data_IF_337786234369
#
_entry.id   IF_337786234369
#
_cell.length_a   1.000
_cell.length_b   1.000
_cell.length_c   1.000
_cell.angle_alpha   90.00
_cell.angle_beta   90.00
_cell.angle_gamma   90.00
#
_symmetry.space_group_name_H-M   'P 1'
#
loop_
_entity.id
_entity.type
_entity.pdbx_description
1 polymer ?
#
# COMPACT_ATOMS: atom_id res chain seq x y z
N UNK A 1 -26.38 18.70 -3.97
CA UNK A 1 -25.24 19.62 -3.33
C UNK A 1 -24.46 19.43 -2.60
N UNK A 2 -22.65 20.17 -2.91
CA UNK A 2 -21.90 20.09 -1.83
C UNK A 2 -22.14 20.72 -0.57
N UNK A 3 -22.27 20.77 0.26
CA UNK A 3 -22.24 21.67 1.71
C UNK A 3 -21.42 23.20 1.16
N UNK A 4 -20.19 23.02 1.22
CA UNK A 4 -19.43 23.72 1.35
C UNK A 4 -19.23 24.76 -0.21
N UNK A 5 -20.22 24.28 -1.40
CA UNK A 5 -19.98 24.71 -2.65
C UNK A 5 -21.35 26.57 -3.01
N UNK A 6 -20.48 27.29 -3.20
CA UNK A 6 -21.56 28.47 -3.32
C UNK A 6 -22.34 28.21 -4.59
N UNK A 7 -21.95 27.34 -5.63
CA UNK A 7 -22.90 26.82 -6.87
C UNK A 7 -22.99 25.40 -7.16
N UNK A 8 -24.23 24.76 -7.37
CA UNK A 8 -24.16 23.43 -7.79
C UNK A 8 -23.49 23.23 -8.89
N UNK A 9 -22.08 22.19 -8.77
CA UNK A 9 -21.47 21.25 -9.52
C UNK A 9 -22.36 21.11 -10.82
N UNK A 10 -22.35 21.25 -12.25
CA UNK A 10 -22.75 20.61 -13.10
C UNK A 10 -21.91 19.87 -13.72
N UNK A 11 -22.26 18.50 -14.17
CA UNK A 11 -21.53 17.23 -14.84
C UNK A 11 -22.22 17.35 -16.25
N UNK A 12 -21.57 17.00 -17.35
CA UNK A 12 -22.03 16.73 -18.69
C UNK A 12 -22.39 15.31 -18.76
N UNK A 13 -23.90 15.12 -18.93
CA UNK A 13 -24.34 13.77 -19.65
C UNK A 13 -22.91 13.03 -19.80
N UNK A 14 -21.98 13.41 -21.02
CA UNK A 14 -20.73 12.41 -21.70
C UNK A 14 -20.04 12.35 -20.56
N UNK A 15 -19.28 13.15 -19.93
CA UNK A 15 -18.70 13.23 -18.44
C UNK A 15 -19.02 12.10 -17.44
N UNK A 16 -20.55 11.76 -17.25
CA UNK A 16 -21.17 11.07 -16.60
C UNK A 16 -21.04 9.50 -16.93
N UNK A 17 -21.99 9.40 -18.13
CA UNK A 17 -21.34 8.29 -18.83
C UNK A 17 -19.90 7.63 -18.89
N UNK A 18 -18.93 8.55 -19.37
CA UNK A 18 -17.68 7.85 -19.42
C UNK A 18 -16.88 7.34 -18.27
N UNK A 19 -17.61 7.98 -17.00
CA UNK A 19 -16.94 7.70 -15.29
C UNK A 19 -18.24 6.77 -14.84
N UNK A 20 -18.91 6.23 -15.83
CA UNK A 20 -19.50 4.99 -15.05
C UNK A 20 -18.74 3.64 -14.34
N UNK A 21 -19.07 3.37 -13.17
CA UNK A 21 -18.64 2.55 -12.00
C UNK A 21 -18.37 1.36 -12.66
N UNK A 22 -19.26 0.69 -14.09
CA UNK A 22 -19.58 -0.30 -14.81
C UNK A 22 -18.54 -0.30 -15.93
N UNK A 23 -17.62 0.71 -16.48
CA UNK A 23 -16.74 0.46 -16.83
C UNK A 23 -15.67 0.17 -16.35
N UNK A 24 -14.79 -0.87 -17.25
CA UNK A 24 -13.65 -1.69 -16.60
C UNK A 24 -13.25 -0.47 -17.69
N UNK A 25 -12.56 0.41 -16.65
CA UNK A 25 -11.16 1.34 -17.08
C UNK A 25 -10.15 0.30 -17.80
N UNK A 26 -9.67 0.24 -18.44
CA UNK A 26 -8.62 -0.18 -19.05
C UNK A 26 -7.51 0.70 -18.74
N UNK A 27 -7.30 0.75 -17.29
CA UNK A 27 -5.72 1.52 -17.00
C UNK A 27 -5.22 0.55 -17.85
N UNK A 28 -4.16 1.06 -18.66
CA UNK A 28 -2.63 0.58 -19.02
C UNK A 28 -2.09 0.63 -17.44
N UNK A 29 -2.22 -0.34 -17.13
CA UNK A 29 -1.14 -0.51 -15.77
C UNK A 29 0.38 -0.96 -16.13
N UNK A 30 1.33 -0.18 -15.75
CA UNK A 30 2.42 0.27 -16.17
C UNK A 30 3.37 -0.70 -14.73
N UNK A 31 2.31 -1.88 -14.57
CA UNK A 31 2.36 -2.74 -13.33
C UNK A 31 3.65 -3.92 -13.71
N UNK A 32 5.01 -3.66 -12.93
CA UNK A 32 5.74 -5.02 -13.47
C UNK A 32 5.76 -5.61 -12.02
N UNK A 33 5.39 -7.12 -12.29
CA UNK A 33 5.35 -8.07 -11.76
C UNK A 33 7.19 -8.40 -11.73
N UNK A 34 7.41 -8.54 -10.14
CA UNK A 34 9.04 -9.04 -9.99
C UNK A 34 9.33 -10.03 -8.97
N UNK A 35 10.69 -10.84 -9.23
CA UNK A 35 10.83 -12.05 -8.17
C UNK A 35 12.22 -11.05 -7.09
N UNK A 36 13.01 -12.06 -6.35
CA UNK A 36 13.56 -11.21 -5.48
C UNK A 36 14.85 -10.77 -6.61
N UNK A 37 15.41 -11.43 -7.74
CA UNK A 37 16.38 -11.00 -8.35
C UNK A 37 15.95 -9.77 -9.55
N UNK A 38 15.25 -9.50 -9.54
CA UNK A 38 14.01 -8.52 -10.27
C UNK A 38 13.95 -7.01 -9.59
N UNK A 39 14.59 -6.85 -8.34
CA UNK A 39 14.45 -5.41 -8.00
C UNK A 39 15.06 -4.58 -8.27
N UNK A 40 14.85 -3.52 -8.91
CA UNK A 40 15.54 -2.09 -9.12
C UNK A 40 16.22 -0.97 -8.33
N UNK A 41 17.07 -0.35 -9.03
CA UNK A 41 17.32 0.56 -8.18
C UNK A 41 16.32 1.91 -8.18
N UNK A 42 14.67 2.08 -8.67
CA UNK A 42 14.08 2.81 -8.97
C UNK A 42 12.86 2.68 -7.89
N UNK A 43 13.51 1.78 -6.93
CA UNK A 43 12.30 1.15 -5.51
C UNK A 43 13.12 2.49 -4.41
N UNK A 44 14.30 2.68 -4.53
CA UNK A 44 15.11 2.99 -3.71
C UNK A 44 15.03 4.67 -3.79
N UNK A 45 13.97 5.39 -2.49
CA UNK A 45 13.98 7.28 -3.55
C UNK A 45 14.17 7.97 -2.14
N UNK A 46 14.87 9.03 -2.75
CA UNK A 46 15.15 10.10 -1.36
C UNK A 46 14.31 11.08 -0.68
N UNK A 47 13.99 11.25 0.53
CA UNK A 47 12.77 11.86 1.11
C UNK A 47 12.89 13.31 0.50
N UNK A 48 14.12 13.90 0.13
CA UNK A 48 14.11 15.05 -0.59
C UNK A 48 13.65 14.96 -1.66
N UNK A 49 13.39 14.62 -2.45
CA UNK A 49 13.20 14.51 -4.08
C UNK A 49 11.83 14.52 -4.26
N UNK A 50 11.25 13.94 -3.20
CA UNK A 50 9.97 13.57 -3.10
C UNK A 50 8.90 15.13 -2.73
N UNK A 51 9.55 16.06 -2.07
CA UNK A 51 9.11 17.57 -1.61
C UNK A 51 8.83 17.85 -3.09
N UNK A 52 9.66 18.11 -4.44
CA UNK A 52 9.26 18.83 -5.34
C UNK A 52 8.41 18.44 -6.16
N UNK A 53 8.05 18.57 -6.72
CA UNK A 53 6.68 18.12 -7.78
C UNK A 53 7.04 16.88 -9.12
N UNK A 54 8.03 17.09 -9.40
CA UNK A 54 8.76 16.43 -10.50
C UNK A 54 9.13 14.91 -9.67
N UNK A 55 9.82 15.20 -8.47
CA UNK A 55 10.88 13.90 -7.88
C UNK A 55 9.02 13.15 -6.87
N UNK A 56 8.35 14.10 -6.61
CA UNK A 56 6.87 13.19 -6.51
C UNK A 56 5.98 12.73 -7.62
N UNK A 57 6.11 13.08 -8.73
CA UNK A 57 5.32 12.64 -10.05
C UNK A 57 6.34 11.14 -10.15
N UNK A 58 7.57 11.39 -10.19
CA UNK A 58 8.59 10.27 -10.47
C UNK A 58 8.30 9.40 -9.34
N UNK A 59 8.12 9.35 -8.19
CA UNK A 59 7.70 8.52 -6.70
C UNK A 59 6.34 7.93 -6.98
N UNK A 60 5.54 8.05 -7.65
CA UNK A 60 4.31 7.87 -7.89
C UNK A 60 3.95 7.24 -8.84
N UNK A 61 4.94 7.52 -10.05
CA UNK A 61 5.06 6.68 -11.29
C UNK A 61 5.86 5.13 -10.75
N UNK A 62 6.66 5.13 -9.83
CA UNK A 62 7.51 4.19 -9.62
C UNK A 62 7.04 3.67 -8.34
N UNK A 63 5.82 4.06 -7.51
CA UNK A 63 5.28 3.03 -6.83
C UNK A 63 3.89 2.57 -7.09
N UNK A 64 3.17 3.06 -8.71
CA UNK A 64 2.62 2.34 -9.83
C UNK A 64 3.31 1.26 -10.48
N UNK A 65 4.68 1.40 -10.36
CA UNK A 65 5.18 0.56 -11.03
C UNK A 65 5.55 -0.68 -10.24
N UNK A 66 5.98 -0.86 -9.39
CA UNK A 66 6.23 -1.69 -7.87
C UNK A 66 5.32 -2.65 -7.09
N UNK A 67 4.61 -1.23 -6.97
CA UNK A 67 3.58 -1.44 -6.18
C UNK A 67 3.94 -1.00 -4.58
N UNK A 68 5.53 -0.94 -4.18
CA UNK A 68 6.37 -0.42 -2.99
C UNK A 68 7.31 0.03 -3.34
N UNK A 69 7.84 1.40 -2.21
CA UNK A 69 9.22 1.97 -2.78
C UNK A 69 9.67 1.77 -1.07
N UNK A 70 11.56 2.27 -1.19
CA UNK A 70 11.69 2.30 0.12
C UNK A 70 12.21 4.18 0.22
N UNK A 71 12.09 4.43 1.17
CA UNK A 71 11.75 6.17 0.99
C UNK A 71 13.47 6.50 1.75
N UNK A 72 14.16 6.93 1.72
CA UNK A 72 15.78 7.03 2.29
C UNK A 72 15.55 8.71 2.93
N UNK A 73 16.55 8.61 3.82
CA UNK A 73 16.71 9.67 4.31
C UNK A 73 15.53 10.36 5.43
N UNK A 74 14.72 9.86 5.57
CA UNK A 74 13.51 10.49 6.53
C UNK A 74 13.69 10.75 7.92
N UNK A 75 13.20 11.93 8.12
CA UNK A 75 13.06 12.41 9.40
C UNK A 75 12.61 11.16 10.15
N UNK A 76 13.16 10.44 11.49
CA UNK A 76 12.44 9.54 12.61
C UNK A 76 11.45 9.85 13.47
N UNK A 77 10.41 10.60 12.77
CA UNK A 77 9.28 11.39 13.42
C UNK A 77 7.71 10.95 12.84
N UNK A 78 6.52 10.77 13.51
CA UNK A 78 5.10 10.70 12.98
C UNK A 78 5.34 12.00 11.73
N UNK A 79 5.67 13.20 11.81
CA UNK A 79 5.22 14.34 11.20
C UNK A 79 5.73 13.97 9.45
N UNK A 80 6.84 13.36 9.48
CA UNK A 80 7.47 13.04 8.13
C UNK A 80 7.07 12.45 7.28
N UNK A 81 5.78 11.25 8.04
CA UNK A 81 5.09 10.07 7.73
C UNK A 81 3.70 10.87 7.29
N UNK A 82 3.42 11.92 7.98
CA UNK A 82 2.10 12.81 7.85
C UNK A 82 2.19 13.32 6.60
N UNK A 83 3.42 13.81 6.19
CA UNK A 83 3.61 14.91 5.06
C UNK A 83 3.61 14.00 3.70
N UNK A 84 4.40 12.57 3.81
CA UNK A 84 4.15 11.70 2.93
C UNK A 84 2.87 10.95 2.79
N UNK A 85 1.68 11.00 3.62
CA UNK A 85 0.82 10.50 3.47
C UNK A 85 -0.05 11.61 2.73
N UNK A 86 0.13 12.90 3.49
CA UNK A 86 -0.69 14.06 3.02
C UNK A 86 -0.54 14.59 1.55
N UNK A 87 0.38 14.02 1.41
CA UNK A 87 0.99 14.48 -0.19
C UNK A 87 0.65 13.70 -1.28
N UNK A 88 0.10 12.44 -0.72
CA UNK A 88 -0.56 11.29 -1.92
C UNK A 88 -1.93 11.35 -1.26
N UNK A 89 -2.43 11.26 -0.55
CA UNK A 89 -3.51 11.52 -0.53
C UNK A 89 -4.16 12.07 1.02
N UNK A 90 -5.01 11.39 1.85
CA UNK A 90 -5.68 11.50 3.44
C UNK A 90 -4.50 10.47 4.16
N UNK A 91 -4.90 10.59 5.42
CA UNK A 91 -4.57 9.17 6.12
C UNK A 91 -5.96 8.95 6.92
N UNK A 92 -6.08 7.68 6.14
CA UNK A 92 -7.12 6.46 6.77
C UNK A 92 -7.46 6.91 7.82
N UNK A 93 -8.35 6.99 9.10
CA UNK A 93 -8.42 6.14 10.18
C UNK A 93 -9.00 4.87 10.31
N UNK A 94 -8.04 3.82 11.14
CA UNK A 94 -7.80 2.43 11.10
C UNK A 94 -8.67 2.26 12.74
N UNK A 95 -8.86 0.90 13.25
CA UNK A 95 -9.33 0.16 14.62
C UNK A 95 -8.22 1.36 15.59
N UNK A 96 -6.49 1.24 14.95
CA UNK A 96 -5.61 1.97 15.92
C UNK A 96 -5.38 3.22 15.53
N UNK A 97 -6.62 4.15 14.66
CA UNK A 97 -6.54 5.28 14.69
C UNK A 97 -5.48 5.86 13.37
N UNK A 98 -5.49 7.09 12.92
CA UNK A 98 -4.73 7.51 11.20
C UNK A 98 -3.42 7.22 12.11
N UNK A 99 -2.43 8.10 12.42
CA UNK A 99 -1.14 7.66 12.57
C UNK A 99 -0.71 7.18 13.95
N UNK A 100 -0.15 6.10 14.13
CA UNK A 100 0.44 5.37 15.95
C UNK A 100 1.80 5.14 15.75
N UNK A 101 2.10 5.17 16.77
CA UNK A 101 3.81 5.06 17.19
C UNK A 101 3.60 3.30 17.97
N UNK A 102 4.69 2.56 17.60
CA UNK A 102 4.59 0.99 18.00
C UNK A 102 6.32 0.67 18.61
N UNK A 103 5.87 -0.06 19.78
CA UNK A 103 7.60 -0.50 19.65
C UNK A 103 6.78 -1.98 20.19
N UNK A 104 8.04 -2.71 20.11
CA UNK A 104 7.79 -4.31 21.15
C UNK A 104 7.66 -4.45 22.59
N UNK A 105 6.43 -4.84 23.17
CA UNK A 105 5.76 -4.96 24.43
C UNK A 105 4.84 -6.39 24.65
N UNK A 106 5.43 -7.19 25.13
CA UNK A 106 5.24 -8.69 25.00
C UNK A 106 3.60 -8.69 26.17
N UNK A 107 3.10 -7.27 26.62
CA UNK A 107 2.01 -7.27 27.41
C UNK A 107 0.54 -6.87 26.43
N UNK A 108 0.84 -7.29 25.40
CA UNK A 108 -0.07 -6.47 23.88
C UNK A 108 -0.34 -7.77 23.45
N UNK A 109 -1.34 -8.13 23.00
CA UNK A 109 -2.19 -9.25 22.43
C UNK A 109 -1.89 -9.16 20.94
N UNK A 110 -1.65 -8.39 20.49
CA UNK A 110 -1.72 -7.84 18.69
C UNK A 110 -0.53 -8.19 18.10
N UNK A 111 -0.04 -9.09 17.22
CA UNK A 111 1.19 -9.47 16.68
C UNK A 111 2.07 -8.67 16.02
N UNK A 112 1.83 -7.22 16.08
CA UNK A 112 2.39 -5.93 15.58
C UNK A 112 3.49 -5.95 16.67
N UNK A 113 3.15 -6.05 18.00
CA UNK A 113 4.10 -5.90 19.24
C UNK A 113 4.78 -6.72 19.60
N UNK A 114 4.93 -8.10 19.19
CA UNK A 114 5.71 -9.31 19.29
C UNK A 114 7.25 -9.23 18.54
N UNK A 115 7.90 -10.33 19.32
CA UNK A 115 8.64 -10.33 18.79
C UNK A 115 9.14 -11.72 17.73
N UNK A 116 7.86 -12.07 17.36
CA UNK A 116 7.82 -13.23 16.60
C UNK A 116 7.52 -12.69 15.30
N UNK A 117 8.37 -13.82 14.45
CA UNK A 117 8.65 -13.92 12.57
C UNK A 117 6.82 -13.60 12.25
N UNK A 118 6.85 -12.46 11.78
CA UNK A 118 5.74 -12.32 10.64
C UNK A 118 5.89 -13.07 9.60
N UNK A 119 5.59 -13.74 9.13
CA UNK A 119 5.67 -14.48 7.47
C UNK A 119 4.79 -13.08 6.68
N UNK A 120 5.46 -12.92 5.09
CA UNK A 120 4.08 -12.06 4.52
C UNK A 120 3.19 -11.72 4.65
N UNK A 121 2.29 -11.00 4.58
CA UNK A 121 0.91 -11.26 4.50
C UNK A 121 0.08 -9.63 4.52
N UNK A 122 -1.11 -9.54 3.65
CA UNK A 122 -1.47 -8.12 3.27
C UNK A 122 -2.34 -8.04 4.86
N UNK A 123 -2.33 -6.72 5.56
CA UNK A 123 -2.74 -6.03 6.42
C UNK A 123 -4.73 -6.04 6.14
N UNK A 124 -5.29 -6.00 7.06
CA UNK A 124 -6.89 -5.60 7.32
C UNK A 124 -7.63 -6.65 6.43
N UNK A 125 -7.36 -7.78 6.26
CA UNK A 125 -8.06 -9.12 5.34
C UNK A 125 -9.69 -9.08 5.96
N UNK A 126 -9.69 -9.50 7.23
CA UNK A 126 -10.63 -8.66 7.76
C UNK A 126 -11.75 -7.60 7.84
N UNK A 127 -11.44 -6.80 6.81
CA UNK A 127 -12.10 -5.34 6.87
C UNK A 127 -12.86 -5.45 4.87
N UNK A 128 -13.97 -5.18 4.83
CA UNK A 128 -14.25 -5.20 3.35
C UNK A 128 -14.19 -4.12 2.59
N UNK A 129 -13.02 -3.50 2.84
CA UNK A 129 -12.73 -1.93 2.46
C UNK A 129 -10.81 -2.09 2.54
N UNK A 130 -10.11 -2.98 2.32
CA UNK A 130 -8.85 -2.32 2.40
C UNK A 130 -8.12 -1.66 2.17
N UNK A 131 -6.97 -1.29 2.96
CA UNK A 131 -5.91 -0.07 3.08
C UNK A 131 -5.49 -0.19 1.49
N UNK A 132 -5.25 1.12 0.51
CA UNK A 132 -4.62 1.46 -0.26
C UNK A 132 -3.12 1.28 -0.37
N UNK A 133 -2.95 2.14 0.83
CA UNK A 133 -1.02 2.18 0.86
C UNK A 133 -1.04 2.12 2.72
N UNK A 134 0.13 1.57 2.64
CA UNK A 134 0.55 1.68 4.15
C UNK A 134 1.89 2.15 3.82
N UNK A 135 2.31 3.20 5.20
CA UNK A 135 3.41 3.60 5.13
C UNK A 135 4.01 3.03 6.88
N UNK A 136 5.11 2.51 6.42
CA UNK A 136 5.97 2.65 7.95
C UNK A 136 7.32 2.75 7.84
N UNK A 137 7.39 3.69 8.59
CA UNK A 137 8.77 4.48 9.37
C UNK A 137 9.43 3.68 10.48
N UNK A 138 11.04 2.77 9.94
CA UNK A 138 11.68 2.83 11.26
C UNK A 138 11.96 4.11 12.15
N UNK A 139 12.22 4.13 13.32
CA UNK A 139 12.18 5.25 14.13
C UNK A 139 13.55 5.15 14.60
N UNK A 140 13.92 3.62 15.58
CA UNK A 140 14.80 3.25 15.85
C UNK A 140 14.99 1.41 15.46
N UNK A 141 16.39 1.33 15.20
CA UNK A 141 16.19 0.26 15.38
C UNK A 141 17.37 -0.55 16.24
N UNK A 142 17.40 -1.39 16.98
CA UNK A 142 18.55 -1.80 18.43
C UNK A 142 18.20 -3.39 18.15
N UNK A 143 18.04 -4.18 17.14
CA UNK A 143 17.96 -5.83 17.45
C UNK A 143 18.73 -6.36 16.05
N UNK A 144 18.65 -7.46 16.57
CA UNK A 144 18.94 -8.34 15.35
C UNK A 144 17.54 -9.34 14.96
N UNK A 145 17.75 -9.27 13.13
CA UNK A 145 16.85 -9.43 12.35
C UNK A 145 15.50 -8.33 12.68
N UNK A 146 14.60 -8.80 11.66
CA UNK A 146 13.58 -8.11 11.99
C UNK A 146 13.48 -7.04 10.61
N UNK A 147 14.08 -7.49 9.82
CA UNK A 147 14.35 -7.52 8.02
C UNK A 147 12.60 -7.78 7.50
N UNK A 148 12.57 -6.49 6.72
CA UNK A 148 11.57 -6.41 6.19
C UNK A 148 11.28 -7.18 5.15
N UNK A 149 10.23 -8.36 4.77
CA UNK A 149 10.52 -8.95 3.51
C UNK A 149 9.41 -8.78 2.79
N UNK A 150 9.58 -8.00 1.28
CA UNK A 150 9.04 -7.78 0.38
C UNK A 150 8.29 -8.90 -0.42
N UNK A 151 7.30 -9.41 -0.98
CA UNK A 151 6.56 -10.24 -1.55
C UNK A 151 5.44 -10.02 -2.67
N UNK A 152 6.03 -10.00 -4.07
CA UNK A 152 4.75 -9.78 -4.80
C UNK A 152 3.87 -10.71 -4.91
N UNK A 153 2.62 -10.12 -4.61
CA UNK A 153 1.27 -11.41 -4.69
C UNK A 153 0.90 -11.27 -5.97
N UNK A 154 1.09 -10.81 -6.59
CA UNK A 154 1.03 -10.80 -8.37
C UNK A 154 1.89 -11.87 -9.19
N UNK A 155 3.28 -11.71 -8.50
CA UNK A 155 4.18 -12.79 -9.15
C UNK A 155 3.73 -13.95 -8.19
N UNK A 156 3.15 -14.08 -7.32
CA UNK A 156 3.07 -16.07 -6.47
C UNK A 156 1.65 -16.17 -7.59
N UNK A 157 0.99 -15.41 -7.67
CA UNK A 157 -0.65 -15.69 -8.06
C UNK A 157 -0.07 -16.07 -9.53
N UNK A 158 0.88 -15.88 -10.24
CA UNK A 158 1.24 -16.48 -11.72
C UNK A 158 1.83 -17.31 -11.81
N UNK A 159 2.76 -17.35 -10.63
CA UNK A 159 3.18 -18.88 -10.39
C UNK A 159 2.34 -19.80 -10.17
N UNK A 160 1.56 -20.06 -9.55
CA UNK A 160 0.20 -20.59 -8.57
C UNK A 160 -0.40 -21.14 -9.99
N UNK A 161 -0.67 -20.13 -10.84
CA UNK A 161 -2.01 -20.39 -12.08
C UNK A 161 -0.64 -21.55 -12.71
N UNK A 162 0.60 -20.94 -13.26
CA UNK A 162 1.39 -21.85 -13.79
C UNK A 162 1.57 -23.25 -13.33
N UNK A 163 2.25 -23.17 -12.18
CA UNK A 163 2.78 -24.70 -11.49
C UNK A 163 1.47 -25.70 -11.45
N UNK A 164 0.33 -25.07 -10.76
CA UNK A 164 -1.02 -25.79 -10.59
C UNK A 164 -2.38 -24.79 -10.72
N UNK A 165 -2.31 -25.09 -11.75
CA UNK A 165 -4.22 -23.97 -12.37
C UNK A 165 -4.93 -24.70 -11.78
N UNK A 166 -5.18 -25.50 -11.20
CA UNK A 166 -6.11 -26.19 -10.19
C UNK A 166 -6.36 -25.52 -8.71
N UNK A 167 -5.26 -25.01 -7.85
CA UNK A 167 -5.15 -24.81 -6.91
C UNK A 167 -5.52 -23.16 -7.43
N UNK A 168 -4.93 -22.73 -8.13
CA UNK A 168 -5.42 -21.19 -8.74
C UNK A 168 -6.82 -20.74 -8.69
N UNK A 169 -7.36 -21.87 -9.75
CA UNK A 169 -8.95 -21.37 -10.24
C UNK A 169 -9.98 -21.49 -8.49
N UNK A 170 -9.24 -22.70 -7.81
CA UNK A 170 -9.95 -22.87 -6.41
C UNK A 170 -9.49 -21.37 -5.81
N UNK A 171 -8.39 -20.75 -5.42
CA UNK A 171 -8.09 -19.96 -4.80
C UNK A 171 -9.15 -18.28 -5.24
N UNK A 172 -9.39 -18.48 -6.39
CA UNK A 172 -10.29 -17.66 -7.19
C UNK A 172 -11.54 -17.51 -7.11
N UNK A 173 -12.14 -18.73 -6.56
CA UNK A 173 -13.66 -18.63 -6.57
C UNK A 173 -13.95 -19.23 -4.86
N UNK A 174 -13.44 -19.33 -4.30
CA UNK A 174 -13.34 -19.46 -2.68
C UNK A 174 -13.09 -18.62 -1.98
N UNK A 175 -14.40 -17.73 -1.55
CA UNK A 175 -13.81 -16.64 -0.42
C UNK A 175 -13.37 -17.20 0.76
N UNK A 176 -12.73 -16.64 1.54
CA UNK A 176 -11.75 -17.05 2.58
C UNK A 176 -12.27 -16.07 3.85
N UNK A 177 -13.03 -16.09 4.61
CA UNK A 177 -13.41 -15.29 5.87
C UNK A 177 -12.48 -14.96 6.87
N UNK A 178 -11.86 -13.61 6.77
CA UNK A 178 -11.00 -13.14 8.11
C UNK A 178 -12.23 -12.82 9.22
N UNK A 179 -11.32 -13.22 10.33
CA UNK A 179 -11.60 -12.54 11.46
C UNK A 179 -10.68 -11.82 12.19
N UNK A 180 -10.72 -10.81 12.92
CA UNK A 180 -10.19 -10.01 13.85
C UNK A 180 -10.39 -10.21 15.59
#
# INVERSE_FOLDING_TARGET
SWPDLEKPVQYSFEFLINNKIDKKRETKSNLKVWGSNEIHQEIFVDYSSILSNDGFKNFLKSLDTYGFLVIRNCETNLKCVEKIANKIGYVRNSIFGGLWSFESDENKADSAYTQEELRPHTDSTYSNDAPGLQLLLCCDYDAKGGESIMVDGLKIAETIKKEDPQMYDLLTKINVKGNY
#
